data_IF_488788938342
#
_entry.id   IF_488788938342
#
_cell.length_a   1.000
_cell.length_b   1.000
_cell.length_c   1.000
_cell.angle_alpha   90.00
_cell.angle_beta   90.00
_cell.angle_gamma   90.00
#
_symmetry.space_group_name_H-M   'P 1'
#
loop_
_entity.id
_entity.type
_entity.pdbx_description
1 polymer ?
#
# COMPACT_ATOMS: atom_id res chain seq x y z
N UNK A 1 15.38 -6.50 -2.93
CA UNK A 1 15.07 -5.51 -3.54
C UNK A 1 14.51 -4.76 -2.48
N UNK A 2 15.18 -3.52 -1.84
CA UNK A 2 14.08 -2.74 -0.51
C UNK A 2 13.88 -2.00 -1.02
N UNK A 3 12.40 -1.34 -0.35
CA UNK A 3 11.79 0.05 -0.63
C UNK A 3 11.74 0.48 0.72
N UNK A 4 11.98 2.45 1.05
CA UNK A 4 11.47 2.72 2.52
C UNK A 4 10.97 3.53 2.02
N UNK A 5 10.10 4.46 2.71
CA UNK A 5 9.81 5.75 2.84
C UNK A 5 8.70 5.53 4.47
N UNK A 6 8.51 6.94 4.55
CA UNK A 6 8.05 7.61 5.53
C UNK A 6 6.25 8.18 5.13
N UNK A 7 5.21 7.82 6.16
CA UNK A 7 3.92 8.21 5.60
C UNK A 7 3.51 9.01 7.24
N UNK A 8 2.86 9.91 6.92
CA UNK A 8 2.57 10.66 7.75
C UNK A 8 0.99 10.98 7.78
N UNK A 9 -0.10 10.41 8.32
CA UNK A 9 -1.81 10.42 8.11
C UNK A 9 -1.76 11.80 9.35
N UNK A 10 -2.52 13.13 8.47
CA UNK A 10 -3.00 14.19 9.33
C UNK A 10 -4.27 13.23 9.90
N UNK A 11 -5.31 12.34 9.64
CA UNK A 11 -6.25 11.48 10.32
C UNK A 11 -5.91 9.90 10.18
N UNK A 12 -7.30 9.64 10.71
CA UNK A 12 -7.67 8.30 10.72
C UNK A 12 -8.74 7.39 10.18
N UNK A 13 -9.40 8.26 9.16
CA UNK A 13 -10.75 8.41 8.57
C UNK A 13 -10.18 7.96 7.06
N UNK A 14 -9.15 8.44 6.29
CA UNK A 14 -9.15 8.17 5.42
C UNK A 14 -8.08 6.75 4.78
N UNK A 15 -8.06 7.12 3.29
CA UNK A 15 -7.99 5.82 2.61
C UNK A 15 -6.25 6.08 1.82
N UNK A 16 -5.79 5.55 1.82
CA UNK A 16 -4.21 5.31 1.33
C UNK A 16 -3.48 4.17 1.11
N UNK A 17 -4.35 3.92 -0.34
CA UNK A 17 -3.36 2.90 -0.77
C UNK A 17 -1.91 2.78 -1.41
N UNK A 18 -0.70 1.84 -0.63
CA UNK A 18 0.49 1.76 -0.96
C UNK A 18 0.62 0.50 -2.13
N UNK A 19 0.80 0.62 -3.29
CA UNK A 19 0.66 -0.55 -4.19
C UNK A 19 2.59 -0.59 -4.76
N UNK A 20 3.02 -2.07 -4.95
CA UNK A 20 4.34 -2.17 -5.65
C UNK A 20 3.66 -2.60 -6.99
N UNK A 21 4.27 -2.47 -8.26
CA UNK A 21 3.37 -2.96 -9.80
C UNK A 21 4.72 -2.84 -10.47
N UNK A 22 4.34 -4.01 -11.50
CA UNK A 22 5.04 -4.26 -12.49
C UNK A 22 4.71 -2.79 -13.53
N UNK A 23 5.41 -3.28 -14.75
CA UNK A 23 5.81 -2.10 -15.84
C UNK A 23 3.98 -2.01 -16.61
N UNK A 24 3.61 -3.35 -16.45
CA UNK A 24 1.95 -4.11 -16.68
C UNK A 24 0.43 -3.25 -16.20
N UNK A 25 1.09 -2.72 -14.72
CA UNK A 25 0.31 -2.65 -13.27
C UNK A 25 -0.36 -3.52 -12.55
N UNK A 26 0.20 -4.74 -13.25
CA UNK A 26 -0.21 -6.27 -12.14
C UNK A 26 0.68 -5.43 -10.46
N UNK A 27 0.10 -5.72 -9.68
CA UNK A 27 0.15 -5.22 -8.15
C UNK A 27 0.15 -6.61 -7.12
N UNK A 28 1.92 -7.30 -6.71
CA UNK A 28 2.18 -7.99 -6.11
C UNK A 28 1.87 -7.84 -4.72
N UNK A 29 2.22 -6.42 -4.14
CA UNK A 29 1.92 -6.00 -2.49
C UNK A 29 1.19 -4.98 -2.89
N UNK A 30 0.26 -5.06 -1.48
CA UNK A 30 -0.56 -4.03 -1.71
C UNK A 30 -0.69 -4.04 -0.35
N UNK A 31 -0.78 -2.20 0.34
CA UNK A 31 -1.19 -2.04 1.74
C UNK A 31 -1.94 -1.05 1.85
N UNK A 32 -2.86 -0.33 3.00
CA UNK A 32 -3.81 0.18 2.67
C UNK A 32 -3.95 0.66 4.17
N UNK A 33 -3.42 2.15 4.14
CA UNK A 33 -4.39 2.93 5.56
C UNK A 33 -5.90 2.93 5.05
N UNK A 34 -6.73 2.45 5.58
CA UNK A 34 -8.16 2.99 5.77
C UNK A 34 -9.10 3.69 6.32
N UNK A 35 -10.33 3.71 6.17
CA UNK A 35 -11.57 4.59 6.11
C UNK A 35 -11.38 4.52 7.97
N UNK A 36 -11.61 3.02 8.50
CA UNK A 36 -11.58 3.04 9.75
C UNK A 36 -10.65 3.22 10.63
N UNK A 37 -9.43 3.40 10.21
CA UNK A 37 -8.25 3.56 10.96
C UNK A 37 -7.42 2.68 11.20
N UNK A 38 -7.72 1.45 10.42
CA UNK A 38 -6.50 0.18 10.52
C UNK A 38 -5.43 -0.18 8.90
N UNK A 39 -4.48 -0.34 9.40
CA UNK A 39 -3.47 -0.83 8.25
C UNK A 39 -3.72 -1.78 8.14
N UNK A 40 -4.29 -2.33 6.49
CA UNK A 40 -4.66 -3.32 5.95
C UNK A 40 -3.41 -3.90 5.01
N UNK A 41 -2.78 -4.90 5.04
CA UNK A 41 -1.86 -5.73 4.19
C UNK A 41 -2.52 -6.73 3.34
N UNK A 42 -2.32 -7.17 2.48
CA UNK A 42 -3.17 -7.86 1.52
C UNK A 42 -2.12 -9.16 1.13
N UNK A 43 -2.41 -10.42 1.63
CA UNK A 43 -1.77 -11.55 2.08
C UNK A 43 -2.93 -12.60 1.39
N UNK A 44 -1.76 -13.59 0.42
CA UNK A 44 -3.35 -14.28 -0.19
C UNK A 44 -4.10 -13.98 -1.38
N UNK A 45 -4.11 -12.93 -1.54
CA UNK A 45 -5.27 -12.09 -2.20
C UNK A 45 -6.08 -11.75 -1.02
N UNK A 46 -5.93 -11.96 0.21
CA UNK A 46 -6.70 -11.33 1.18
C UNK A 46 -6.19 -10.25 2.27
N UNK A 47 -7.42 -9.59 2.22
CA UNK A 47 -7.30 -8.20 3.00
C UNK A 47 -6.67 -8.70 4.53
N UNK A 48 -5.71 -8.53 5.12
CA UNK A 48 -5.67 -8.79 6.78
C UNK A 48 -5.72 -7.30 7.45
N UNK A 49 -5.97 -7.06 8.45
CA UNK A 49 -6.06 -6.18 9.14
C UNK A 49 -4.87 -6.43 10.06
N UNK A 50 -4.31 -5.38 9.97
CA UNK A 50 -3.12 -5.69 11.52
C UNK A 50 -2.68 -4.50 12.15
N UNK A 51 -4.10 -3.96 12.64
CA UNK A 51 -4.15 -3.07 13.64
C UNK A 51 -4.95 -1.32 13.28
N UNK A 52 -4.28 -1.05 13.98
CA UNK A 52 -4.78 0.99 14.01
C UNK A 52 -3.74 1.34 13.34
N UNK A 53 -3.29 2.00 12.59
CA UNK A 53 -2.45 3.10 12.02
C UNK A 53 -2.40 4.22 12.87
N UNK A 54 -1.18 4.79 13.14
CA UNK A 54 -0.88 6.15 13.34
C UNK A 54 -1.43 7.30 13.08
N UNK A 55 -2.26 8.29 13.45
CA UNK A 55 -2.34 9.70 12.87
C UNK A 55 -1.21 10.86 13.56
N UNK A 56 -0.90 11.90 13.08
CA UNK A 56 -0.22 13.26 13.77
C UNK A 56 1.12 12.70 14.34
N UNK A 57 1.91 11.81 13.17
CA UNK A 57 3.06 11.17 14.26
C UNK A 57 3.71 10.40 12.72
N UNK A 58 5.16 10.85 12.16
CA UNK A 58 5.73 9.73 10.67
C UNK A 58 5.49 8.47 10.99
N UNK A 59 5.10 7.09 10.52
CA UNK A 59 5.34 6.04 10.75
C UNK A 59 6.92 5.58 9.17
N UNK A 60 7.48 4.92 9.87
CA UNK A 60 8.22 3.91 8.49
C UNK A 60 7.95 3.08 7.88
N UNK A 61 8.06 2.90 7.27
CA UNK A 61 7.59 1.63 6.15
C UNK A 61 8.57 1.04 5.10
N UNK A 62 8.91 -0.40 5.42
CA UNK A 62 10.21 -1.15 5.17
C UNK A 62 9.50 -1.90 4.09
N UNK A 63 9.96 -2.48 2.96
CA UNK A 63 9.29 -3.21 1.83
C UNK A 63 10.43 -3.83 1.40
N UNK A 64 10.95 -5.29 1.79
CA UNK A 64 11.90 -6.10 1.36
C UNK A 64 11.33 -7.56 0.68
N UNK A 65 11.87 -7.29 -0.61
CA UNK A 65 11.72 -8.61 -1.45
C UNK A 65 12.41 -9.26 -1.56
N UNK A 66 13.05 -10.86 -1.73
CA UNK A 66 14.11 -11.45 -1.86
C UNK A 66 14.65 -11.18 -2.93
N UNK A 67 16.59 -11.42 -2.98
CA UNK A 67 17.23 -11.20 -4.02
C UNK A 67 16.92 -13.07 -5.02
N UNK A 68 15.50 -13.19 -5.40
CA UNK A 68 15.26 -13.78 -5.98
C UNK A 68 14.19 -14.24 -7.23
N UNK A 69 14.67 -14.25 -8.12
CA UNK A 69 13.82 -14.72 -9.46
C UNK A 69 12.47 -15.46 -9.01
N UNK A 70 12.31 -16.55 -8.33
CA UNK A 70 10.91 -17.42 -7.52
C UNK A 70 11.15 -16.85 -5.70
N UNK A 71 10.74 -15.80 -6.11
CA UNK A 71 10.37 -15.10 -4.82
C UNK A 71 8.82 -14.41 -4.91
N UNK A 72 8.22 -14.88 -3.87
CA UNK A 72 6.78 -14.60 -4.04
C UNK A 72 6.41 -14.03 -2.54
N UNK A 73 7.34 -13.35 -1.99
CA UNK A 73 7.15 -12.55 -0.90
C UNK A 73 7.55 -11.19 -0.63
N UNK A 74 6.71 -10.59 0.07
CA UNK A 74 7.44 -9.06 0.82
C UNK A 74 7.52 -9.37 2.32
N UNK A 75 8.44 -9.70 2.98
CA UNK A 75 8.31 -8.56 4.25
C UNK A 75 8.06 -7.22 4.58
N UNK A 76 7.65 -7.30 5.01
CA UNK A 76 6.60 -5.80 5.72
C UNK A 76 7.43 -5.12 7.18
N UNK A 77 7.88 -4.11 7.48
CA UNK A 77 7.79 -3.58 8.21
C UNK A 77 7.76 -2.38 8.24
N UNK A 78 6.81 -1.79 9.89
CA UNK A 78 6.26 -0.61 9.95
C UNK A 78 6.84 0.02 11.41
N UNK A 79 7.38 1.09 11.06
CA UNK A 79 8.85 1.37 12.52
C UNK A 79 9.33 0.13 13.62
N UNK A 80 10.21 -0.51 12.32
CA UNK A 80 11.15 -1.55 12.46
C UNK A 80 10.54 -2.88 12.84
N UNK A 81 9.07 -3.11 13.18
CA UNK A 81 8.18 -4.10 13.30
C UNK A 81 7.03 -4.58 12.44
N UNK A 82 7.43 -6.05 12.25
CA UNK A 82 6.54 -6.82 11.58
C UNK A 82 5.14 -6.72 11.86
N UNK A 83 4.15 -6.16 11.07
CA UNK A 83 2.55 -6.32 11.66
C UNK A 83 1.88 -7.56 10.99
N UNK A 84 2.91 -8.59 10.32
CA UNK A 84 2.49 -10.03 10.01
C UNK A 84 2.83 -11.09 10.89
N UNK A 85 2.36 -12.12 11.02
CA UNK A 85 2.92 -12.99 11.21
C UNK A 85 4.03 -14.24 10.65
N UNK A 86 3.95 -14.00 9.40
CA UNK A 86 5.22 -14.16 8.14
C UNK A 86 5.04 -13.37 7.39
N UNK A 87 6.12 -13.28 6.07
CA UNK A 87 5.63 -12.12 5.34
C UNK A 87 4.73 -12.20 4.32
N UNK A 88 4.10 -11.36 3.40
CA UNK A 88 3.23 -11.32 2.51
C UNK A 88 3.52 -11.80 1.52
N UNK A 89 2.39 -12.97 1.13
CA UNK A 89 2.58 -13.24 -0.09
C UNK A 89 2.22 -12.43 -1.32
N UNK A 90 2.74 -12.73 -2.47
CA UNK A 90 2.39 -11.80 -3.24
C UNK A 90 0.83 -11.89 -3.46
N UNK A 91 0.15 -10.91 -4.21
CA UNK A 91 -1.34 -11.03 -4.22
C UNK A 91 -1.30 -11.79 -5.63
N UNK A 92 -0.19 -11.23 -6.90
CA UNK A 92 0.07 -11.62 -8.18
C UNK A 92 1.33 -11.66 -8.48
N UNK A 93 1.94 -12.76 -8.97
CA UNK A 93 3.58 -13.48 -8.89
C UNK A 93 3.71 -12.15 -10.05
N UNK A 94 4.97 -11.07 -9.86
CA UNK A 94 6.12 -10.74 -11.06
C UNK A 94 6.99 -10.94 -11.26
N UNK A 95 7.19 -10.63 -12.22
CA UNK A 95 8.98 -10.88 -12.78
C UNK A 95 9.69 -9.79 -12.54
N UNK A 96 9.38 -8.48 -11.99
CA UNK A 96 10.23 -7.35 -11.83
C UNK A 96 8.46 -6.32 -11.23
N UNK A 97 9.58 -5.78 -10.18
CA UNK A 97 8.88 -4.77 -9.57
C UNK A 97 9.49 -3.35 -9.89
N UNK A 98 8.68 -2.35 -10.66
CA UNK A 98 9.38 -1.16 -11.38
C UNK A 98 8.46 0.04 -10.83
N UNK A 99 7.52 0.10 -9.92
CA UNK A 99 7.05 0.97 -9.50
C UNK A 99 6.33 1.18 -8.18
N UNK A 100 6.22 2.32 -7.47
CA UNK A 100 5.75 2.30 -6.28
C UNK A 100 4.20 3.65 -6.06
N UNK A 101 3.08 3.21 -5.89
CA UNK A 101 2.43 4.26 -5.96
C UNK A 101 1.41 4.33 -4.69
N UNK A 102 1.57 5.92 -4.66
CA UNK A 102 0.38 6.18 -3.50
C UNK A 102 -0.90 6.76 -4.01
N UNK A 103 -2.10 6.45 -3.20
CA UNK A 103 -3.27 6.33 -4.04
C UNK A 103 -4.12 6.75 -3.15
N UNK A 104 -4.96 8.12 -3.20
CA UNK A 104 -6.21 8.49 -2.10
C UNK A 104 -7.05 7.85 -2.33
N UNK A 105 -7.69 6.41 -2.69
CA UNK A 105 -9.01 5.72 -2.73
C UNK A 105 -8.39 4.33 -2.95
N UNK A 106 -9.57 4.09 -3.42
CA UNK A 106 -9.70 2.76 -3.90
C UNK A 106 -9.47 2.47 -5.60
N UNK A 107 -8.38 0.90 -5.92
CA UNK A 107 -8.02 0.75 -7.13
C UNK A 107 -9.50 0.47 -7.49
N UNK A 108 -9.81 1.38 -8.48
CA UNK A 108 -10.90 0.69 -9.77
C UNK A 108 -10.40 -0.24 -10.88
N UNK A 109 -11.05 -1.12 -10.88
CA UNK A 109 -10.54 -1.81 -12.13
C UNK A 109 -10.90 -1.49 -13.24
N UNK A 110 -12.40 -0.66 -13.83
CA UNK A 110 -13.07 -0.56 -14.36
C UNK A 110 -13.42 1.37 -14.29
N UNK A 111 -13.90 1.95 -15.11
CA UNK A 111 -14.10 3.76 -14.85
C UNK A 111 -15.84 2.79 -14.95
N UNK A 112 -16.99 3.55 -14.51
CA UNK A 112 -17.88 3.82 -14.60
C UNK A 112 -18.14 4.66 -15.36
N UNK A 113 -19.36 4.09 -16.43
CA UNK A 113 -19.50 4.62 -17.91
C UNK A 113 -21.07 4.78 -18.14
N UNK A 114 -21.76 5.89 -18.83
CA UNK A 114 -22.85 6.57 -18.94
C UNK A 114 -23.96 6.78 -18.07
N UNK A 115 -24.11 6.86 -16.78
CA UNK A 115 -24.85 7.69 -15.81
C UNK A 115 -24.44 8.41 -14.82
N UNK A 116 -24.80 9.74 -13.84
CA UNK A 116 -24.41 10.02 -13.19
C UNK A 116 -24.49 9.47 -11.69
N UNK A 117 -23.31 9.35 -10.95
CA UNK A 117 -23.60 8.84 -9.51
C UNK A 117 -23.90 9.06 -8.89
N UNK A 118 -24.11 8.84 -7.89
CA UNK A 118 -25.05 8.88 -6.65
C UNK A 118 -24.09 10.46 -5.95
N UNK A 119 -24.90 10.96 -5.90
CA UNK A 119 -23.57 12.22 -4.95
C UNK A 119 -22.86 12.84 -5.70
N UNK A 120 -23.09 12.66 -6.92
CA UNK A 120 -21.56 13.49 -7.61
C UNK A 120 -20.72 14.36 -7.61
N UNK A 121 -21.36 15.33 -7.04
CA UNK A 121 -21.15 16.49 -6.57
C UNK A 121 -20.95 16.85 -5.14
N UNK A 122 -21.22 15.78 -4.70
CA UNK A 122 -20.78 15.87 -2.75
C UNK A 122 -19.30 15.74 -2.77
N UNK A 123 -18.81 16.44 -2.18
CA UNK A 123 -17.41 16.20 -1.74
C UNK A 123 -17.50 15.46 -0.22
N UNK A 124 -16.60 14.66 -0.57
CA UNK A 124 -15.72 13.62 0.41
C UNK A 124 -14.91 14.49 1.41
N UNK A 125 -15.10 13.83 3.22
CA UNK A 125 -14.02 14.60 3.84
C UNK A 125 -12.78 14.70 3.35
N UNK A 126 -11.94 16.15 4.03
CA UNK A 126 -10.53 16.09 3.47
C UNK A 126 -9.98 15.28 4.14
N UNK A 127 -8.75 14.43 3.63
CA UNK A 127 -8.06 13.34 3.66
C UNK A 127 -6.67 14.19 3.32
N UNK A 128 -5.72 14.21 4.05
CA UNK A 128 -4.37 14.48 3.66
C UNK A 128 -3.27 13.54 4.10
N UNK A 129 -2.05 13.05 3.89
CA UNK A 129 -0.75 12.18 3.79
C UNK A 129 0.12 12.82 3.14
N UNK A 130 1.08 12.62 4.01
CA UNK A 130 2.65 13.37 3.18
C UNK A 130 3.34 11.74 3.00
N UNK A 131 4.05 11.51 2.51
CA UNK A 131 5.23 10.74 2.20
C UNK A 131 6.73 11.69 1.72
N UNK A 132 7.21 10.58 2.91
CA UNK A 132 8.75 11.31 2.99
C UNK A 132 9.92 10.30 2.95
N UNK A 133 11.06 10.88 3.08
CA UNK A 133 12.11 9.79 2.62
C UNK A 133 12.29 8.50 1.79
N UNK A 134 11.82 8.55 0.81
CA UNK A 134 11.33 7.68 -0.27
C UNK A 134 12.91 6.84 -0.88
N UNK A 135 12.99 6.10 -0.16
CA UNK A 135 14.52 5.31 -0.85
C UNK A 135 13.71 4.02 -1.44
N UNK A 136 14.62 3.92 -2.71
CA UNK A 136 14.56 2.25 -3.24
C UNK A 136 15.85 1.99 -3.83
N UNK A 137 16.33 0.75 -3.48
CA UNK A 137 17.87 -0.15 -3.00
C UNK A 137 17.22 -1.24 -4.12
N UNK A 138 17.77 -1.48 -5.27
CA UNK A 138 17.98 -2.05 -6.09
C UNK A 138 18.47 -3.32 -5.83
N UNK A 139 18.22 -4.69 -6.63
CA UNK A 139 19.21 -5.52 -6.44
C UNK A 139 20.49 -5.34 -7.55
N UNK A 140 21.43 -5.88 -7.14
CA UNK A 140 22.65 -5.55 -8.14
C UNK A 140 22.29 -6.60 -8.87
#
# INVERSE_FOLDING_TARGET
MRISFKVFARQNNGRLEIDLLDGKGVRPVRLALREDGHLWICHEAQWLDTGLYSSGRWQTFELEIPPSPDADRCAVLIDDQSPLPRPAFFTDPVKSVERISFRTGEYRERGYGGHDLPHADEKSALTSFLIDDVVITPLP
#
